data_IF_465326477383
#
_entry.id   IF_465326477383
#
_cell.length_a   1.000
_cell.length_b   1.000
_cell.length_c   1.000
_cell.angle_alpha   90.00
_cell.angle_beta   90.00
_cell.angle_gamma   90.00
#
_symmetry.space_group_name_H-M   'P 1'
#
loop_
_entity.id
_entity.type
_entity.pdbx_description
1 polymer ?
#
# COMPACT_ATOMS: atom_id res chain seq x y z
N UNK A 1 23.32 3.38 -10.77
CA UNK A 1 23.69 1.89 -10.76
C UNK A 1 22.15 1.62 -10.91
N UNK A 2 21.82 0.57 -12.41
CA UNK A 2 21.10 -0.24 -13.03
C UNK A 2 21.31 -1.45 -11.95
N UNK A 3 20.65 -1.70 -11.19
CA UNK A 3 20.14 -3.00 -10.60
C UNK A 3 19.33 -4.07 -10.84
N UNK A 4 18.91 -5.51 -11.09
CA UNK A 4 17.84 -6.40 -11.08
C UNK A 4 18.03 -6.69 -9.74
N UNK A 5 16.68 -6.58 -8.78
CA UNK A 5 16.89 -6.47 -7.78
C UNK A 5 16.20 -8.61 -7.62
N UNK A 6 16.12 -8.64 -8.16
CA UNK A 6 15.84 -10.78 -8.51
C UNK A 6 17.53 -11.14 -8.74
N UNK A 7 18.30 -10.31 -9.63
CA UNK A 7 20.04 -11.06 -9.41
C UNK A 7 20.80 -10.46 -8.23
N UNK A 8 20.62 -11.93 -7.42
CA UNK A 8 21.39 -12.15 -5.96
C UNK A 8 22.84 -11.87 -6.39
N UNK A 9 23.21 -11.82 -6.86
CA UNK A 9 24.62 -11.90 -6.76
C UNK A 9 24.72 -10.61 -6.98
N UNK A 10 24.11 -9.49 -8.00
CA UNK A 10 24.38 -8.25 -8.17
C UNK A 10 23.86 -7.68 -7.23
N UNK A 11 23.06 -7.91 -6.56
CA UNK A 11 22.37 -7.13 -4.91
C UNK A 11 23.63 -7.01 -4.07
N UNK A 12 23.97 -8.49 -3.90
CA UNK A 12 24.78 -8.59 -2.97
C UNK A 12 26.26 -8.09 -3.38
N UNK A 13 26.38 -7.85 -4.71
CA UNK A 13 27.64 -6.87 -4.68
C UNK A 13 27.55 -5.56 -4.52
N UNK A 14 26.35 -4.92 -4.72
CA UNK A 14 25.72 -3.84 -4.89
C UNK A 14 25.81 -3.34 -3.48
N UNK A 15 25.46 -3.97 -2.51
CA UNK A 15 25.04 -3.66 -1.23
C UNK A 15 26.19 -3.77 -0.32
N UNK A 16 26.84 -4.67 -0.41
CA UNK A 16 28.20 -5.15 0.15
C UNK A 16 29.45 -3.48 -0.32
N UNK A 17 29.16 -2.95 -1.52
CA UNK A 17 30.27 -2.29 -1.90
C UNK A 17 29.53 -0.37 -1.40
N UNK A 18 28.38 -0.45 -1.21
CA UNK A 18 27.67 0.74 -0.95
C UNK A 18 28.27 0.52 0.76
N UNK A 19 27.97 -0.31 1.54
CA UNK A 19 28.01 -0.60 3.01
C UNK A 19 27.16 0.41 3.90
N UNK A 20 25.99 0.18 3.21
CA UNK A 20 24.94 0.92 4.31
C UNK A 20 24.42 0.69 5.45
N UNK A 21 24.49 1.55 6.65
CA UNK A 21 24.23 1.12 7.66
C UNK A 21 22.41 0.74 8.01
N UNK A 22 21.37 1.25 6.83
CA UNK A 22 20.28 1.04 6.48
C UNK A 22 19.77 1.28 5.23
N UNK A 23 19.27 0.03 4.26
CA UNK A 23 18.67 -0.15 3.55
C UNK A 23 17.13 -0.26 3.54
N UNK A 24 16.64 0.58 2.55
CA UNK A 24 15.26 0.79 2.09
C UNK A 24 14.61 0.14 1.03
N UNK A 25 13.91 -1.31 1.22
CA UNK A 25 13.27 -1.43 0.10
C UNK A 25 12.00 -1.03 -0.29
N UNK A 26 12.02 -0.43 -1.59
CA UNK A 26 10.70 0.23 -2.09
C UNK A 26 10.48 -0.44 -3.68
N UNK A 27 11.29 -1.65 -3.66
CA UNK A 27 11.18 -2.23 -4.89
C UNK A 27 9.47 -2.59 -5.43
N UNK A 28 9.12 -2.21 -6.60
CA UNK A 28 7.93 -2.98 -7.25
C UNK A 28 7.98 -2.22 -8.62
N UNK A 29 7.21 -3.34 -9.38
CA UNK A 29 6.80 -3.32 -10.64
C UNK A 29 5.57 -2.87 -10.56
N UNK A 30 5.16 -1.47 -10.31
CA UNK A 30 3.95 -0.59 -10.84
C UNK A 30 3.17 0.18 -12.24
N UNK A 31 4.23 0.01 -12.46
CA UNK A 31 4.77 0.98 -13.47
C UNK A 31 3.38 0.41 -14.46
N UNK A 32 2.67 1.05 -15.39
CA UNK A 32 2.31 0.53 -16.21
C UNK A 32 0.83 0.00 -15.84
N UNK A 33 -0.08 -0.47 -14.56
CA UNK A 33 -0.93 -0.85 -14.31
C UNK A 33 -1.91 -0.62 -14.89
N UNK A 34 -2.60 -1.35 -15.27
CA UNK A 34 -4.17 -0.77 -16.38
C UNK A 34 -5.13 -1.63 -15.39
N UNK A 35 -5.31 -2.83 -15.16
CA UNK A 35 -6.71 -3.50 -14.58
C UNK A 35 -5.73 -3.91 -13.08
N UNK A 36 -6.83 -3.99 -12.11
CA UNK A 36 -6.93 -5.20 -11.15
C UNK A 36 -8.00 -6.05 -10.81
N UNK A 37 -8.15 -6.59 -12.41
CA UNK A 37 -9.50 -7.74 -12.51
C UNK A 37 -8.82 -8.82 -11.97
N UNK A 38 -7.45 -8.70 -12.55
CA UNK A 38 -6.89 -9.82 -11.31
C UNK A 38 -5.58 -9.94 -11.15
N UNK A 39 -5.67 -9.27 -10.08
CA UNK A 39 -4.18 -9.07 -8.83
C UNK A 39 -3.49 -9.76 -9.50
N UNK A 40 -3.55 -11.03 -8.83
CA UNK A 40 -2.31 -11.94 -9.58
C UNK A 40 -1.41 -11.95 -10.60
N UNK A 41 -2.58 -11.60 -11.08
CA UNK A 41 -0.81 -11.40 -13.01
C UNK A 41 -0.61 -10.48 -12.81
N UNK A 42 -1.80 -9.17 -12.27
CA UNK A 42 -1.31 -7.92 -12.34
C UNK A 42 -0.09 -7.67 -11.91
N UNK A 43 0.08 -8.25 -10.49
CA UNK A 43 1.26 -8.24 -10.03
C UNK A 43 1.70 -9.08 -9.76
N UNK A 44 1.87 -9.76 -10.55
CA UNK A 44 2.98 -10.68 -10.89
C UNK A 44 4.55 -10.16 -10.52
N UNK A 45 5.38 -9.27 -11.44
CA UNK A 45 6.26 -8.91 -10.98
C UNK A 45 6.64 -8.40 -9.68
N UNK A 46 5.81 -7.63 -9.39
CA UNK A 46 5.76 -7.04 -7.81
C UNK A 46 5.86 -8.01 -6.72
N UNK A 47 5.44 -9.36 -6.91
CA UNK A 47 4.98 -10.22 -6.19
C UNK A 47 6.18 -11.44 -5.90
N UNK A 48 7.27 -11.29 -7.14
CA UNK A 48 8.45 -11.75 -7.00
C UNK A 48 9.54 -10.72 -6.68
N UNK A 49 9.45 -9.43 -6.56
CA UNK A 49 10.41 -8.38 -5.71
C UNK A 49 10.05 -8.62 -4.41
N UNK A 50 8.81 -8.61 -3.62
CA UNK A 50 8.59 -8.74 -2.35
C UNK A 50 8.84 -10.15 -1.96
N UNK A 51 9.24 -11.52 -2.48
CA UNK A 51 9.55 -11.89 -2.15
C UNK A 51 10.78 -12.63 -2.61
N UNK A 52 11.57 -13.01 -3.59
CA UNK A 52 13.07 -13.00 -4.38
C UNK A 52 13.68 -12.30 -3.64
N UNK A 53 13.02 -10.83 -4.02
CA UNK A 53 13.79 -9.42 -4.07
C UNK A 53 14.02 -9.50 -2.58
N UNK A 54 13.16 -9.41 -1.72
CA UNK A 54 13.67 -9.03 -0.35
C UNK A 54 14.37 -10.28 0.21
N UNK A 55 14.20 -11.79 0.12
CA UNK A 55 15.61 -12.65 -0.07
C UNK A 55 16.90 -12.17 -0.48
N UNK A 56 16.88 -11.60 -0.93
CA UNK A 56 18.03 -11.11 -1.98
C UNK A 56 18.77 -9.62 -0.94
N UNK A 57 18.06 -8.70 -0.55
CA UNK A 57 18.09 -7.76 0.09
C UNK A 57 18.40 -8.21 1.41
N UNK A 58 17.92 -9.08 2.23
CA UNK A 58 18.16 -9.48 3.28
C UNK A 58 19.49 -10.52 3.38
N UNK A 59 19.80 -11.18 2.72
CA UNK A 59 21.24 -11.77 2.74
C UNK A 59 22.16 -11.11 1.79
N UNK A 60 21.96 -9.91 1.36
CA UNK A 60 22.69 -8.69 1.13
C UNK A 60 23.00 -7.59 2.17
N UNK A 61 22.16 -7.11 3.12
CA UNK A 61 22.20 -6.35 4.07
C UNK A 61 23.23 -7.15 4.91
N UNK A 62 22.75 -8.91 5.20
CA UNK A 62 23.36 -9.45 6.40
C UNK A 62 24.71 -9.58 5.96
N UNK A 63 25.00 -9.60 4.86
CA UNK A 63 26.84 -9.52 4.46
C UNK A 63 27.17 -8.49 4.78
N UNK A 64 26.30 -7.09 4.48
CA UNK A 64 26.84 -6.32 4.91
C UNK A 64 27.40 -5.42 6.51
N UNK A 65 26.57 -6.14 6.94
CA UNK A 65 26.55 -5.45 8.33
C UNK A 65 25.70 -4.75 8.99
N UNK A 66 24.35 -4.33 7.44
CA UNK A 66 23.28 -3.59 7.82
C UNK A 66 22.39 -3.61 9.04
N UNK A 67 22.83 -2.73 9.69
CA UNK A 67 21.81 -2.38 11.06
C UNK A 67 20.21 -2.61 10.78
N UNK A 68 19.98 -1.60 9.45
CA UNK A 68 18.94 -1.67 9.78
C UNK A 68 17.92 -1.99 8.38
N UNK A 69 16.67 -2.46 8.23
CA UNK A 69 15.86 -2.78 6.81
C UNK A 69 14.96 -2.30 6.88
N UNK A 70 14.35 -1.59 5.90
CA UNK A 70 13.30 -0.74 5.86
C UNK A 70 12.23 -1.40 4.44
N UNK A 71 11.21 -2.10 4.74
CA UNK A 71 10.43 -2.74 3.88
C UNK A 71 9.50 -1.91 3.84
N UNK A 72 8.73 -2.06 2.31
CA UNK A 72 7.54 -1.48 1.69
C UNK A 72 6.31 -2.53 2.39
N UNK A 73 5.15 -2.66 2.88
CA UNK A 73 4.15 -3.19 2.91
C UNK A 73 3.37 -2.84 2.25
N UNK A 74 2.01 -3.32 2.70
CA UNK A 74 0.46 -2.56 2.35
C UNK A 74 -0.80 -2.57 3.20
N UNK A 75 -1.41 -1.92 3.60
CA UNK A 75 -2.58 -1.44 4.33
C UNK A 75 -3.38 -1.21 3.37
N UNK A 76 -4.31 -2.30 3.47
CA UNK A 76 -5.72 -2.31 2.79
C UNK A 76 -6.04 -3.37 1.88
N UNK A 77 -5.15 -4.35 1.46
CA UNK A 77 -5.90 -5.59 0.82
C UNK A 77 -6.15 -6.60 1.15
N UNK A 78 -7.54 -6.94 1.51
CA UNK A 78 -8.38 -8.23 2.00
C UNK A 78 -9.86 -7.95 1.71
N UNK A 79 -10.86 -8.78 1.67
CA UNK A 79 -11.99 -8.67 1.81
C UNK A 79 -12.01 -9.66 3.19
N UNK A 80 -12.17 -7.98 4.06
CA UNK A 80 -12.83 -8.65 5.94
C UNK A 80 -14.27 -9.05 5.97
N UNK A 81 -14.38 -9.70 6.99
CA UNK A 81 -16.04 -9.80 7.24
C UNK A 81 -16.84 -8.66 7.50
N UNK A 82 -17.85 -8.68 6.78
CA UNK A 82 -18.75 -7.02 6.84
C UNK A 82 -19.35 -6.66 7.76
N UNK A 83 -18.52 -6.82 8.99
CA UNK A 83 -19.02 -6.49 10.45
C UNK A 83 -18.36 -4.84 10.41
N UNK A 84 -19.25 -3.88 10.25
CA UNK A 84 -18.45 -2.38 10.67
C UNK A 84 -17.95 -2.85 11.63
N UNK A 85 -16.41 -2.55 12.09
CA UNK A 85 -15.85 -2.69 13.69
C UNK A 85 -15.26 -1.22 13.59
N UNK A 86 -14.39 -1.58 14.71
CA UNK A 86 -12.76 -0.52 14.95
C UNK A 86 -12.06 -1.07 13.60
N UNK A 87 -11.35 0.06 13.23
CA UNK A 87 -10.13 0.26 12.40
C UNK A 87 -8.72 -1.05 13.02
N UNK A 88 -8.47 -1.67 11.63
CA UNK A 88 -7.51 -2.66 12.03
C UNK A 88 -6.14 -1.92 12.26
N UNK A 89 -5.25 -2.72 13.30
CA UNK A 89 -4.47 -2.30 13.96
C UNK A 89 -2.76 -3.04 12.99
N UNK A 90 -1.73 -2.83 13.31
CA UNK A 90 -0.73 -3.71 13.37
C UNK A 90 -1.10 -5.70 14.26
N UNK A 91 -1.67 -5.03 15.01
CA UNK A 91 -1.99 -6.49 15.66
C UNK A 91 -2.49 -7.25 15.44
N UNK A 92 -3.53 -6.98 14.59
CA UNK A 92 -4.76 -7.44 13.98
C UNK A 92 -4.33 -8.17 12.66
N UNK A 93 -4.69 -9.78 12.86
CA UNK A 93 -4.39 -10.55 11.55
C UNK A 93 -4.27 -9.79 10.09
N UNK A 94 -3.31 -10.39 9.34
CA UNK A 94 -4.05 -10.43 7.84
C UNK A 94 -5.14 -11.52 7.50
N UNK A 95 -5.90 -11.77 8.18
CA UNK A 95 -6.82 -12.86 8.09
C UNK A 95 -7.16 -12.17 6.21
N UNK A 96 -6.47 -12.83 5.55
CA UNK A 96 -7.29 -12.94 4.01
C UNK A 96 -7.91 -14.01 3.98
N UNK A 97 -9.07 -13.86 3.52
CA UNK A 97 -9.83 -14.81 2.70
C UNK A 97 -9.65 -14.63 1.14
N UNK A 98 -8.53 -14.80 0.83
CA UNK A 98 -8.01 -14.31 -0.69
C UNK A 98 -9.22 -14.98 -1.38
N UNK A 99 -9.18 -13.59 -2.08
CA UNK A 99 -10.24 -14.15 -3.09
C UNK A 99 -9.04 -14.74 -4.07
N UNK A 100 -9.56 -15.76 -5.17
CA UNK A 100 -9.14 -16.56 -5.77
C UNK A 100 -8.05 -16.01 -7.01
N UNK A 101 -8.18 -14.66 -7.44
CA UNK A 101 -7.56 -14.20 -8.29
C UNK A 101 -6.56 -13.17 -7.43
N UNK A 102 -6.42 -12.77 -5.93
CA UNK A 102 -5.70 -12.36 -5.10
C UNK A 102 -4.67 -12.95 -3.81
N UNK A 103 -4.81 -14.45 -4.25
CA UNK A 103 -3.86 -15.02 -3.38
C UNK A 103 -2.66 -15.07 -3.59
N UNK A 104 -1.77 -14.94 -4.53
CA UNK A 104 -0.36 -14.71 -4.87
C UNK A 104 0.44 -13.13 -4.29
N UNK A 105 -0.68 -12.01 -4.57
CA UNK A 105 -0.68 -11.25 -4.10
C UNK A 105 -0.38 -10.94 -2.61
N UNK A 106 -1.99 -11.70 -1.72
CA UNK A 106 -1.86 -11.60 -1.06
C UNK A 106 -0.78 -12.45 0.34
N UNK A 107 -0.01 -13.36 -0.46
CA UNK A 107 0.54 -14.31 -0.08
C UNK A 107 2.07 -13.44 0.22
N UNK A 108 2.40 -12.77 -0.95
CA UNK A 108 3.88 -11.98 -1.34
C UNK A 108 3.99 -10.58 -0.07
N UNK A 109 2.60 -10.35 0.33
CA UNK A 109 2.52 -8.95 1.07
C UNK A 109 2.54 -9.67 2.38
N UNK A 110 1.97 -10.95 2.63
CA UNK A 110 1.93 -11.24 4.27
C UNK A 110 3.54 -11.87 4.17
N UNK A 111 4.25 -11.75 3.43
CA UNK A 111 5.88 -12.98 3.32
C UNK A 111 6.62 -11.39 3.85
N UNK A 112 6.43 -10.49 2.80
CA UNK A 112 7.42 -9.58 3.45
C UNK A 112 7.06 -8.82 5.04
N UNK A 113 5.45 -8.71 5.04
CA UNK A 113 5.29 -8.61 6.63
C UNK A 113 6.01 -9.43 7.89
N UNK A 114 6.03 -10.76 7.47
CA UNK A 114 6.87 -11.88 8.57
C UNK A 114 8.19 -11.71 8.70
N UNK A 115 8.88 -11.85 7.32
CA UNK A 115 10.21 -11.94 6.88
C UNK A 115 10.80 -11.29 7.02
N UNK A 116 10.78 -9.87 7.23
CA UNK A 116 11.58 -8.85 7.31
C UNK A 116 12.13 -8.44 9.09
N UNK A 117 10.66 -8.31 9.90
CA UNK A 117 10.71 -8.33 10.99
C UNK A 117 11.48 -9.26 11.79
N UNK A 118 11.61 -10.45 10.90
CA UNK A 118 12.47 -12.05 11.93
C UNK A 118 13.67 -12.09 11.43
N UNK A 119 14.14 -11.89 10.28
CA UNK A 119 15.59 -11.63 9.64
C UNK A 119 16.31 -10.36 9.47
N UNK A 120 16.01 -9.66 9.73
CA UNK A 120 16.59 -8.86 9.60
C UNK A 120 16.91 -7.93 11.48
N UNK A 121 18.42 -7.71 11.40
CA UNK A 121 18.62 -7.06 13.20
C UNK A 121 17.19 -6.07 13.39
N UNK A 122 17.14 -5.13 12.36
CA UNK A 122 16.24 -3.65 12.76
C UNK A 122 15.63 -3.92 11.90
N UNK A 123 14.46 -4.69 11.83
CA UNK A 123 13.64 -5.16 10.50
C UNK A 123 12.45 -4.48 10.81
N UNK A 124 11.58 -3.13 9.39
CA UNK A 124 11.13 -2.43 9.76
C UNK A 124 10.32 -2.54 8.24
N UNK A 125 8.55 -3.14 8.69
CA UNK A 125 7.68 -2.80 7.23
C UNK A 125 6.48 -1.67 7.75
N UNK A 126 6.72 -1.18 6.86
CA UNK A 126 5.93 0.05 6.47
C UNK A 126 4.99 -0.07 5.60
N UNK A 127 3.85 -0.40 6.25
CA UNK A 127 2.03 -0.65 5.29
C UNK A 127 1.83 0.51 5.02
N UNK A 128 1.80 1.45 3.92
CA UNK A 128 0.71 2.22 3.05
C UNK A 128 -0.17 1.57 2.96
N UNK A 129 -0.93 3.23 2.84
CA UNK A 129 -2.43 2.68 3.14
C UNK A 129 -2.69 3.20 0.93
N UNK A 130 -3.77 3.55 0.37
CA UNK A 130 -3.89 3.90 -0.60
C UNK A 130 -3.27 5.04 -0.97
N UNK A 131 -1.77 5.27 -1.76
CA UNK A 131 -1.00 6.14 -1.95
C UNK A 131 -1.84 7.36 -2.97
N UNK A 132 -1.57 8.18 -2.95
CA UNK A 132 -1.89 9.40 -3.73
C UNK A 132 -0.97 10.33 -3.76
N UNK A 133 -0.89 11.46 -4.75
CA UNK A 133 -0.48 12.32 -4.92
C UNK A 133 -0.11 12.80 -6.33
N UNK A 134 0.74 13.48 -6.84
CA UNK A 134 1.37 14.27 -8.24
C UNK A 134 2.25 12.80 -8.75
N UNK A 135 2.39 11.87 -9.70
CA UNK A 135 2.93 11.31 -10.36
C UNK A 135 2.28 9.48 -9.86
N UNK A 136 1.55 9.55 -8.86
CA UNK A 136 1.84 8.47 -8.03
C UNK A 136 0.11 7.98 -8.68
N UNK A 137 -1.07 8.93 -8.31
CA UNK A 137 -2.12 8.43 -8.47
C UNK A 137 -3.13 9.12 -9.88
N UNK A 138 -2.22 9.52 -10.68
CA UNK A 138 -2.70 10.23 -11.89
C UNK A 138 -3.56 9.28 -12.59
N UNK A 139 -3.77 8.69 -12.98
CA UNK A 139 -4.01 7.54 -13.95
C UNK A 139 -5.84 7.53 -12.97
N UNK A 140 -5.99 7.10 -11.75
CA UNK A 140 -6.84 7.34 -11.03
C UNK A 140 -8.15 8.44 -11.16
N UNK A 141 -7.20 10.03 -11.35
CA UNK A 141 -7.75 11.13 -11.15
C UNK A 141 -8.12 11.31 -12.15
N UNK A 142 -7.31 10.73 -13.58
CA UNK A 142 -7.94 11.02 -15.15
C UNK A 142 -9.14 9.89 -15.64
N UNK A 143 -9.12 8.87 -14.73
CA UNK A 143 -10.23 7.99 -14.28
C UNK A 143 -11.44 8.84 -13.73
N UNK A 144 -11.24 8.98 -12.44
CA UNK A 144 -12.25 9.77 -11.85
C UNK A 144 -13.04 10.90 -12.55
N UNK A 145 -11.95 11.50 -13.63
CA UNK A 145 -12.57 13.09 -14.83
C UNK A 145 -13.59 12.08 -15.13
N UNK A 146 -13.00 11.37 -16.57
CA UNK A 146 -13.66 10.25 -17.39
C UNK A 146 -15.13 10.00 -16.74
N UNK A 147 -15.73 10.04 -15.03
CA UNK A 147 -16.62 9.27 -15.13
C UNK A 147 -16.25 7.57 -15.04
N UNK A 148 -15.16 7.05 -14.98
CA UNK A 148 -14.81 5.92 -15.51
C UNK A 148 -15.02 4.73 -14.13
N UNK A 149 -14.84 5.50 -13.03
CA UNK A 149 -14.48 4.44 -11.32
C UNK A 149 -16.13 4.89 -10.95
N UNK A 150 -16.98 3.80 -10.93
CA UNK A 150 -17.94 3.96 -10.48
C UNK A 150 -17.91 3.53 -9.15
N UNK A 151 -19.05 3.99 -7.78
CA UNK A 151 -19.10 3.45 -6.80
C UNK A 151 -19.97 2.48 -7.14
N UNK A 152 -19.17 1.02 -6.46
CA UNK A 152 -19.81 -0.62 -6.52
C UNK A 152 -20.20 -0.76 -5.85
N UNK A 153 -22.24 -1.49 -5.50
CA UNK A 153 -22.69 -2.00 -4.44
C UNK A 153 -22.95 -0.35 -3.48
N UNK A 154 -22.92 -0.77 -2.42
CA UNK A 154 -23.23 0.61 -1.18
C UNK A 154 -22.32 1.06 -1.27
N UNK A 155 -21.24 0.97 -1.86
CA UNK A 155 -19.78 1.93 -1.38
C UNK A 155 -19.00 1.44 0.26
N UNK A 156 -19.20 0.40 0.68
CA UNK A 156 -19.68 0.78 2.18
C UNK A 156 -18.31 0.32 2.43
N UNK A 157 -17.16 -0.29 1.68
CA UNK A 157 -15.50 -0.95 1.67
C UNK A 157 -14.51 0.53 2.21
N UNK A 158 -14.32 0.31 3.53
CA UNK A 158 -13.69 1.75 3.59
C UNK A 158 -11.71 1.72 3.28
N UNK A 159 -11.35 2.80 2.61
CA UNK A 159 -10.19 2.94 2.25
C UNK A 159 -9.56 4.16 3.55
N UNK A 160 -7.98 3.47 3.52
CA UNK A 160 -7.35 4.53 4.07
C UNK A 160 -6.20 5.00 3.23
N UNK A 161 -5.96 6.21 3.35
CA UNK A 161 -4.73 7.01 2.46
C UNK A 161 -3.78 6.96 3.24
N UNK A 162 -2.87 7.57 1.95
CA UNK A 162 -1.35 8.26 2.49
C UNK A 162 -1.21 9.17 1.52
N UNK A 163 -0.37 10.74 1.33
CA UNK A 163 0.05 11.26 0.55
C UNK A 163 1.26 11.04 0.55
N UNK A 164 1.37 10.88 -1.10
CA UNK A 164 3.04 10.87 -1.17
C UNK A 164 4.33 11.03 -0.38
N UNK A 165 4.49 12.54 -0.19
CA UNK A 165 5.39 12.83 0.70
C UNK A 165 5.14 12.50 2.28
N UNK A 166 4.19 12.30 2.77
CA UNK A 166 3.61 11.90 3.69
C UNK A 166 4.38 10.72 4.17
N UNK A 167 4.41 9.37 2.79
CA UNK A 167 4.25 8.52 3.22
C UNK A 167 6.43 8.43 3.21
N UNK A 168 6.78 9.30 2.32
CA UNK A 168 8.39 9.43 2.15
C UNK A 168 8.45 9.90 3.37
N UNK A 169 7.96 10.86 4.20
CA UNK A 169 8.39 11.49 5.50
C UNK A 169 8.27 10.04 6.54
N UNK A 170 7.44 9.67 6.24
CA UNK A 170 7.54 8.56 7.49
C UNK A 170 8.78 7.47 7.33
N UNK A 171 8.77 7.42 6.30
CA UNK A 171 9.84 6.02 5.61
C UNK A 171 11.86 6.69 6.12
N UNK A 172 11.62 8.22 5.98
CA UNK A 172 12.46 8.77 6.12
C UNK A 172 12.62 9.10 8.01
N UNK A 173 12.01 8.49 8.83
CA UNK A 173 11.58 8.78 10.34
C UNK A 173 11.99 7.88 10.65
N UNK A 174 11.27 6.10 9.66
CA UNK A 174 11.62 5.25 10.23
C UNK A 174 13.48 4.69 10.17
N UNK A 175 14.48 5.44 9.14
CA UNK A 175 15.52 5.47 9.56
C UNK A 175 16.10 5.63 10.23
N UNK A 176 15.33 6.41 11.54
CA UNK A 176 16.35 6.82 12.66
C UNK A 176 15.52 6.37 14.00
N UNK A 177 14.32 6.31 13.97
CA UNK A 177 12.97 5.68 14.39
C UNK A 177 12.61 4.67 14.41
N UNK A 178 11.70 4.12 15.71
CA UNK A 178 10.52 2.63 16.40
C UNK A 178 11.65 1.61 16.07
N UNK A 179 10.82 0.89 17.03
CA UNK A 179 11.21 -0.27 17.48
C UNK A 179 10.82 -1.15 16.19
N UNK A 180 12.40 -2.62 15.51
CA UNK A 180 11.43 -3.83 14.86
C UNK A 180 10.21 -4.37 15.00
N UNK A 181 9.47 -4.48 13.45
CA UNK A 181 8.08 -4.84 13.33
C UNK A 181 7.26 -3.79 12.03
N UNK A 182 6.21 -3.81 12.44
CA UNK A 182 5.31 -3.22 11.22
C UNK A 182 4.57 -2.00 11.96
N UNK A 183 4.06 -1.21 10.92
CA UNK A 183 3.73 -0.16 11.32
C UNK A 183 2.97 0.49 10.31
N UNK A 184 1.52 0.69 10.30
CA UNK A 184 0.52 1.06 9.58
C UNK A 184 0.18 2.87 9.15
N UNK A 185 1.19 3.12 8.02
CA UNK A 185 1.33 4.20 7.57
C UNK A 185 0.31 4.94 6.62
N UNK A 186 -0.88 5.24 7.19
CA UNK A 186 -1.85 6.12 6.79
C UNK A 186 -2.38 7.47 7.02
N UNK A 187 -3.12 7.83 6.87
CA UNK A 187 -3.59 9.07 7.46
C UNK A 187 -4.85 8.94 8.67
N UNK A 188 -5.62 10.01 9.10
CA UNK A 188 -6.16 9.83 10.24
C UNK A 188 -7.80 9.69 9.82
N UNK A 189 -7.87 9.72 9.02
CA UNK A 189 -9.57 10.08 8.24
C UNK A 189 -9.80 8.78 6.89
N UNK A 190 -10.20 7.36 7.96
CA UNK A 190 -10.46 6.00 7.26
C UNK A 190 -12.08 6.72 6.29
N UNK A 191 -12.10 6.14 5.21
CA UNK A 191 -13.55 6.82 4.58
C UNK A 191 -14.06 5.78 3.93
N UNK A 192 -15.50 5.78 3.57
CA UNK A 192 -15.99 4.43 2.89
C UNK A 192 -16.20 5.87 1.19
N UNK A 193 -16.26 4.05 0.77
CA UNK A 193 -16.14 4.56 -0.92
C UNK A 193 -16.93 5.45 -1.13
N UNK A 194 -18.31 5.14 -0.76
CA UNK A 194 -19.51 6.02 -1.21
C UNK A 194 -19.41 7.85 -0.44
N UNK A 195 -17.80 7.88 0.48
CA UNK A 195 -18.00 9.06 0.74
C UNK A 195 -17.09 9.44 -0.27
N UNK A 196 -15.42 9.16 -0.02
CA UNK A 196 -14.18 9.83 -0.76
C UNK A 196 -14.20 9.91 -2.18
N UNK A 197 -14.69 8.80 -2.83
CA UNK A 197 -15.00 8.91 -4.49
C UNK A 197 -15.59 9.79 -4.90
N UNK A 198 -17.50 9.98 -4.90
CA UNK A 198 -17.71 11.23 -4.83
C UNK A 198 -17.07 12.77 -4.35
N UNK A 199 -16.39 12.93 -3.18
CA UNK A 199 -15.57 14.21 -2.86
C UNK A 199 -14.42 14.06 -3.87
N UNK A 200 -13.88 13.01 -4.06
CA UNK A 200 -12.46 13.35 -5.28
C UNK A 200 -12.73 13.42 -6.34
N UNK A 201 -14.20 13.22 -7.25
CA UNK A 201 -15.07 13.64 -8.28
C UNK A 201 -15.44 15.27 -8.26
N UNK A 202 -15.47 15.52 -7.33
CA UNK A 202 -15.79 16.93 -6.84
C UNK A 202 -15.09 18.41 -6.80
N UNK A 203 -13.66 17.25 -6.31
CA UNK A 203 -12.56 17.99 -6.24
C UNK A 203 -12.09 18.33 -7.60
N UNK A 204 -11.99 17.16 -8.29
CA UNK A 204 -11.14 17.43 -9.65
C UNK A 204 -12.31 17.76 -10.90
N UNK A 205 -13.38 18.55 -10.50
CA UNK A 205 -14.49 19.55 -11.38
C UNK A 205 -14.96 18.71 -12.12
N UNK A 206 -14.83 17.40 -11.64
CA UNK A 206 -15.68 16.03 -12.65
C UNK A 206 -17.49 15.81 -12.32
N UNK A 207 -18.32 15.13 -13.26
CA UNK A 207 -19.38 15.08 -12.23
C UNK A 207 -19.18 13.54 -11.48
N UNK A 208 -20.50 13.68 -10.64
CA UNK A 208 -20.53 12.45 -9.86
C UNK A 208 -20.23 11.24 -10.37
N UNK A 209 -19.78 10.19 -9.04
CA UNK A 209 -19.47 8.92 -10.32
C UNK A 209 -20.73 7.77 -10.33
N UNK A 210 -20.79 7.33 -11.51
CA UNK A 210 -21.88 6.14 -11.53
C UNK A 210 -22.12 5.62 -9.91
N UNK A 211 -23.27 4.47 -9.46
CA UNK A 211 -23.70 3.88 -9.39
C UNK A 211 -23.83 2.21 -9.91
N UNK A 212 -23.12 1.78 -9.63
CA UNK A 212 -23.42 0.41 -10.40
C UNK A 212 -23.86 -0.67 -8.96
N UNK A 213 -24.59 -1.84 -9.27
CA UNK A 213 -24.87 -3.30 -8.42
C UNK A 213 -23.86 -4.33 -8.09
N UNK A 214 -23.65 -4.46 -7.51
CA UNK A 214 -22.18 -5.47 -7.19
C UNK A 214 -21.87 -6.60 -7.80
N UNK A 215 -23.08 -7.02 -8.71
CA UNK A 215 -23.17 -8.20 -9.55
C UNK A 215 -22.48 -7.74 -10.97
N UNK A 216 -22.80 -6.29 -10.88
CA UNK A 216 -22.11 -5.96 -12.87
C UNK A 216 -21.09 -5.49 -12.21
N UNK A 217 -20.63 -4.80 -11.23
CA UNK A 217 -19.46 -4.72 -10.61
C UNK A 217 -17.95 -6.07 -10.89
N UNK A 218 -18.51 -7.33 -10.69
CA UNK A 218 -17.70 -8.30 -10.74
C UNK A 218 -17.73 -8.70 -11.98
N UNK A 219 -18.67 -8.24 -12.74
CA UNK A 219 -18.00 -8.73 -14.50
C UNK A 219 -17.29 -7.76 -15.31
N UNK A 220 -17.81 -6.46 -14.57
CA UNK A 220 -16.68 -5.29 -14.95
C UNK A 220 -15.05 -4.92 -14.53
N UNK A 221 -15.53 -4.89 -13.20
CA UNK A 221 -13.83 -4.73 -13.12
C UNK A 221 -13.33 -6.20 -11.92
N UNK A 222 -14.37 -7.25 -11.52
CA UNK A 222 -13.57 -8.19 -11.11
C UNK A 222 -14.27 -8.26 -9.56
N UNK A 223 -13.64 -9.52 -9.10
CA UNK A 223 -14.34 -10.14 -7.71
C UNK A 223 -13.64 -8.96 -6.63
N UNK A 224 -12.26 -8.75 -6.75
CA UNK A 224 -11.26 -8.23 -6.08
C UNK A 224 -11.33 -6.25 -5.98
N UNK A 225 -11.94 -5.74 -7.06
CA UNK A 225 -12.28 -4.72 -6.60
C UNK A 225 -13.76 -4.46 -5.82
N UNK A 226 -14.59 -4.89 -6.73
CA UNK A 226 -15.82 -5.05 -5.76
C UNK A 226 -15.40 -5.56 -4.54
N UNK A 227 -15.01 -6.01 -4.06
CA UNK A 227 -14.49 -6.60 -2.38
C UNK A 227 -14.00 -5.54 -1.59
N UNK A 228 -12.76 -4.66 -2.47
CA UNK A 228 -12.36 -3.53 -2.11
C UNK A 228 -13.30 -2.25 -1.77
N UNK A 229 -14.22 -2.24 -2.60
CA UNK A 229 -15.51 -1.53 -2.60
C UNK A 229 -16.06 -1.76 -1.81
N UNK A 230 -16.48 -2.82 -1.09
CA UNK A 230 -17.95 -2.84 -0.29
C UNK A 230 -17.44 -3.78 0.44
N UNK A 231 -16.59 -4.48 1.47
CA UNK A 231 -16.03 -4.82 2.46
C UNK A 231 -14.80 -4.66 2.94
N UNK A 232 -14.07 -3.70 2.39
CA UNK A 232 -12.52 -3.60 2.63
C UNK A 232 -12.73 -3.18 4.52
N UNK A 233 -12.03 -2.72 5.39
CA UNK A 233 -11.58 -2.20 6.55
C UNK A 233 -10.41 -1.05 6.11
N UNK A 234 -10.66 0.29 7.31
CA UNK A 234 -9.75 1.24 7.33
C UNK A 234 -9.02 0.59 8.66
N UNK A 235 -7.48 1.64 8.12
CA UNK A 235 -6.52 1.33 9.40
C UNK A 235 -6.13 2.29 10.39
N UNK A 236 -5.65 2.17 11.58
CA UNK A 236 -4.94 2.80 12.25
C UNK A 236 -3.70 3.56 12.12
N UNK A 237 -3.43 4.71 12.35
CA UNK A 237 -1.94 4.95 12.23
C UNK A 237 -1.44 5.35 13.61
N UNK A 238 -1.89 5.19 14.75
CA UNK A 238 -1.77 5.22 16.17
C UNK A 238 -0.44 4.99 16.63
N UNK A 239 0.21 3.46 16.24
CA UNK A 239 1.18 3.39 16.46
C UNK A 239 2.41 3.78 15.59
N UNK A 240 2.46 3.90 14.40
CA UNK A 240 3.12 5.02 13.85
C UNK A 240 3.34 6.51 14.07
N UNK A 241 2.29 7.36 14.76
CA UNK A 241 2.26 8.44 15.35
C UNK A 241 3.50 8.10 16.77
N UNK A 242 2.67 7.63 17.60
CA UNK A 242 3.35 7.15 18.80
C UNK A 242 4.64 6.78 18.91
N UNK A 243 5.24 5.80 18.13
CA UNK A 243 6.50 5.19 17.89
C UNK A 243 7.56 5.45 17.32
N UNK A 244 7.03 6.06 16.17
CA UNK A 244 8.04 6.62 14.89
C UNK A 244 8.13 7.96 15.05
N UNK A 245 6.97 8.91 16.03
CA UNK A 245 6.90 10.23 16.59
C UNK A 245 6.86 10.70 14.94
N UNK A 246 6.01 10.39 14.18
CA UNK A 246 5.61 10.45 12.70
C UNK A 246 4.17 11.63 12.56
N UNK A 247 3.94 12.44 12.17
CA UNK A 247 2.24 12.92 11.91
C UNK A 247 2.40 13.60 10.60
N UNK A 248 1.21 12.77 9.78
CA UNK A 248 0.93 13.54 8.41
C UNK A 248 0.60 14.85 8.06
N UNK A 249 1.06 15.45 7.35
CA UNK A 249 1.23 17.00 6.80
C UNK A 249 -0.48 16.83 6.80
N UNK A 250 -0.75 15.89 5.93
CA UNK A 250 -2.48 15.58 5.55
C UNK A 250 -3.07 14.76 6.09
N UNK A 251 -3.66 15.05 7.63
CA UNK A 251 -4.25 14.44 8.57
C UNK A 251 -5.76 13.77 8.12
N UNK A 252 -6.40 14.42 6.67
CA UNK A 252 -7.44 13.91 5.97
C UNK A 252 -7.07 13.91 4.60
N UNK A 253 -7.13 12.55 3.95
CA UNK A 253 -7.83 12.59 2.44
C UNK A 253 -8.18 13.67 1.84
N UNK A 254 -9.58 14.49 2.67
CA UNK A 254 -9.84 15.72 1.89
C UNK A 254 -9.34 17.00 1.85
N UNK A 255 -8.22 17.16 2.66
CA UNK A 255 -7.11 17.83 2.30
C UNK A 255 -5.98 18.00 1.56
N UNK A 256 -5.66 16.45 1.52
CA UNK A 256 -4.93 15.67 0.64
C UNK A 256 -4.75 15.77 -0.68
N UNK A 257 -6.53 15.30 -0.99
CA UNK A 257 -7.08 15.47 -2.40
C UNK A 257 -7.13 17.15 -3.19
N UNK A 258 -7.62 17.87 -2.08
CA UNK A 258 -7.40 19.21 -2.68
C UNK A 258 -6.18 19.75 -3.11
N UNK A 259 -5.43 19.36 -2.43
CA UNK A 259 -4.17 19.80 -2.47
C UNK A 259 -3.04 19.64 -4.02
N UNK A 260 -3.65 17.53 -4.16
CA UNK A 260 -3.47 16.83 -4.98
C UNK A 260 -3.87 17.28 -6.30
N UNK A 261 -5.02 17.77 -6.39
CA UNK A 261 -5.92 18.39 -7.86
C UNK A 261 -5.23 19.84 -7.90
N UNK A 262 -4.83 20.39 -7.02
CA UNK A 262 -4.68 22.10 -7.18
C UNK A 262 -2.98 22.16 -7.96
N UNK A 263 -2.61 21.15 -7.21
CA UNK A 263 -1.07 21.06 -8.02
C UNK A 263 -0.46 20.28 -8.79
#
# INVERSE_FOLDING_TARGET
MVLDGLDREAVIAAVQAAAPEVVVHQMTALAGLRSLRNPDKAFAATNELRTRGTDNLLAAATRAGTRRVIAQGYAGAGPDKPSGGRLKTEADPLDWRPIRSAVQMSAAITYVDKTVPLEAPEGIVLRYGGLYGPGVSDVLLEAVRKRQVPVIGGGTGVGSFIEITDAAAATITAVGRGAPGIYDVVDSDPARVAEWLPYLAQVAGAKPPLRVPAWLGRILAGEFVVAQMTTSRGYSNEKARKELGWEPRYPSWREGFRAWVRG
#
